data_IF_846084497711
#
_entry.id   IF_846084497711
#
_cell.length_a   1.000
_cell.length_b   1.000
_cell.length_c   1.000
_cell.angle_alpha   90.00
_cell.angle_beta   90.00
_cell.angle_gamma   90.00
#
_symmetry.space_group_name_H-M   'P 1'
#
loop_
_entity.id
_entity.type
_entity.pdbx_description
1 polymer ?
#
# COMPACT_ATOMS: atom_id res chain seq x y z
N UNK A 1 57.95 -12.51 -4.56
CA UNK A 1 56.99 -12.46 -3.15
C UNK A 1 56.01 -11.25 -3.84
N UNK A 2 55.29 -11.59 -4.08
CA UNK A 2 54.48 -10.77 -4.76
C UNK A 2 52.92 -10.87 -4.07
N UNK A 3 53.05 -10.55 -2.87
CA UNK A 3 51.60 -10.73 -2.38
C UNK A 3 50.28 -9.77 -2.84
N UNK A 4 49.61 -10.50 -4.02
CA UNK A 4 48.66 -9.97 -4.15
C UNK A 4 47.63 -9.93 -3.10
N UNK A 5 47.46 -8.46 -2.58
CA UNK A 5 46.64 -7.90 -1.75
C UNK A 5 44.68 -8.70 -2.19
N UNK A 6 44.31 -9.73 -1.72
CA UNK A 6 43.30 -10.11 -2.44
C UNK A 6 42.34 -9.21 -0.95
N UNK A 7 41.90 -7.93 -1.66
CA UNK A 7 40.56 -7.36 -1.20
C UNK A 7 40.06 -8.14 -1.83
N UNK A 8 38.55 -8.12 -0.81
CA UNK A 8 37.11 -8.56 -0.74
C UNK A 8 36.47 -7.73 -1.19
N UNK A 9 35.95 -8.25 -2.41
CA UNK A 9 34.81 -7.51 -3.10
C UNK A 9 33.86 -7.28 -2.28
N UNK A 10 33.54 -7.29 -0.66
CA UNK A 10 32.72 -6.83 -0.30
C UNK A 10 32.48 -5.25 0.19
N UNK A 11 31.82 -4.93 -2.04
CA UNK A 11 30.86 -3.70 -2.06
C UNK A 11 30.11 -3.48 -0.66
N UNK A 12 30.33 -2.22 -0.33
CA UNK A 12 29.61 -1.22 0.46
C UNK A 12 28.28 -1.46 -0.21
N UNK A 13 27.22 -1.91 -0.04
CA UNK A 13 26.18 -2.09 -0.21
C UNK A 13 25.69 -1.24 1.31
N UNK A 14 25.52 0.06 1.22
CA UNK A 14 24.72 0.85 2.53
C UNK A 14 23.62 0.33 2.13
N UNK A 15 23.42 -0.01 3.38
CA UNK A 15 22.39 -1.03 3.92
C UNK A 15 20.95 0.37 3.50
N UNK A 16 20.20 -0.67 2.07
CA UNK A 16 18.74 -0.10 1.82
C UNK A 16 17.99 0.40 3.14
N UNK A 17 18.01 1.61 3.40
CA UNK A 17 17.41 2.01 4.55
C UNK A 17 15.95 1.40 4.72
N UNK A 18 15.70 0.70 5.71
CA UNK A 18 14.62 -0.16 5.94
C UNK A 18 13.25 0.76 6.40
N UNK A 19 12.98 1.04 5.59
CA UNK A 19 11.78 2.21 5.85
C UNK A 19 10.55 1.76 6.66
N UNK A 20 10.90 0.47 6.95
CA UNK A 20 10.12 -0.07 8.27
C UNK A 20 8.78 -1.18 7.79
N UNK A 21 9.10 -1.18 5.91
CA UNK A 21 8.37 -1.92 5.29
C UNK A 21 8.92 -2.82 4.12
N UNK A 22 8.32 -3.67 3.11
CA UNK A 22 8.41 -4.05 2.14
C UNK A 22 7.46 -4.93 1.67
N UNK A 23 7.33 -4.95 0.24
CA UNK A 23 6.76 -5.28 -0.82
C UNK A 23 6.95 -6.55 -1.42
N UNK A 24 6.56 -7.33 -1.04
CA UNK A 24 6.42 -8.99 -1.52
C UNK A 24 5.03 -9.47 -1.48
N UNK A 25 4.80 -11.30 -1.89
CA UNK A 25 4.03 -11.64 -2.69
C UNK A 25 2.85 -11.16 -1.22
N UNK A 26 1.54 -11.36 -1.10
CA UNK A 26 0.27 -11.19 -0.62
C UNK A 26 0.06 -12.30 0.00
N UNK A 27 -0.46 -12.68 0.96
CA UNK A 27 -0.76 -13.64 2.24
C UNK A 27 -1.67 -14.43 1.21
N UNK A 28 -2.96 -13.23 0.77
CA UNK A 28 -4.53 -13.50 -0.49
C UNK A 28 -3.87 -14.19 -1.52
N UNK A 29 -4.50 -15.55 -1.55
CA UNK A 29 -4.24 -15.82 -2.63
C UNK A 29 -4.97 -14.86 -4.11
N UNK A 30 -4.68 -14.73 -5.23
CA UNK A 30 -4.17 -14.26 -6.20
C UNK A 30 -4.73 -12.86 -6.28
N UNK A 31 -4.52 -12.16 -5.06
CA UNK A 31 -3.84 -10.58 -4.56
C UNK A 31 -2.93 -10.15 -5.36
N UNK A 32 -2.07 -10.67 -5.86
CA UNK A 32 -1.01 -10.32 -6.47
C UNK A 32 0.42 -9.84 -4.84
N UNK A 33 0.78 -8.86 -5.08
CA UNK A 33 1.42 -8.29 -3.89
C UNK A 33 1.06 -7.24 -2.60
N UNK A 34 1.44 -7.43 -1.82
CA UNK A 34 1.38 -7.22 -0.22
C UNK A 34 2.55 -6.01 0.15
N UNK A 35 1.99 -5.20 1.02
CA UNK A 35 2.81 -4.82 2.33
C UNK A 35 2.90 -5.31 3.34
N UNK A 36 3.86 -4.96 4.08
CA UNK A 36 4.56 -5.90 5.24
C UNK A 36 4.99 -5.40 5.71
N UNK A 37 4.89 -5.08 7.30
CA UNK A 37 5.97 -4.52 8.37
C UNK A 37 7.22 -5.31 8.59
N UNK A 38 8.00 -4.74 8.27
CA UNK A 38 9.96 -5.26 8.58
C UNK A 38 10.07 -5.31 10.13
N UNK A 39 9.69 -3.93 10.71
CA UNK A 39 9.46 -3.36 12.20
C UNK A 39 8.44 -3.24 12.66
N UNK A 40 8.46 -3.07 14.15
CA UNK A 40 7.07 -2.92 15.26
C UNK A 40 6.71 -1.62 15.11
N UNK A 41 4.97 -1.79 14.91
CA UNK A 41 4.66 -0.14 14.57
C UNK A 41 3.49 -0.38 15.56
N UNK A 42 3.25 0.84 16.45
CA UNK A 42 2.57 0.99 17.99
C UNK A 42 0.94 1.38 16.84
N UNK A 43 0.27 0.73 18.03
CA UNK A 43 -0.99 1.38 17.48
C UNK A 43 -1.32 2.71 17.66
N UNK A 44 -2.12 3.23 16.77
CA UNK A 44 -2.53 4.50 16.28
C UNK A 44 -0.85 5.59 15.77
N UNK A 45 0.63 4.55 15.26
CA UNK A 45 1.61 5.03 14.83
C UNK A 45 1.04 5.64 13.44
N UNK A 46 1.18 6.35 12.58
CA UNK A 46 1.94 6.71 10.43
C UNK A 46 2.61 5.61 10.71
N UNK A 47 2.57 4.42 9.65
CA UNK A 47 3.09 3.74 9.61
C UNK A 47 3.99 4.24 7.88
N UNK A 48 3.10 4.70 6.79
CA UNK A 48 3.43 5.03 5.95
C UNK A 48 2.17 6.60 5.16
N UNK A 49 2.36 6.48 4.08
CA UNK A 49 1.48 7.88 3.51
C UNK A 49 1.09 6.66 2.07
N UNK A 50 -0.38 7.45 1.77
CA UNK A 50 -0.72 7.18 0.66
C UNK A 50 -1.03 8.49 -0.35
N UNK A 51 -0.21 8.42 -1.50
CA UNK A 51 -0.03 9.47 -2.48
C UNK A 51 -0.15 9.06 -3.75
N UNK A 52 0.06 10.05 -4.52
CA UNK A 52 0.08 10.00 -6.24
C UNK A 52 -0.07 10.71 -6.84
N UNK A 53 -0.53 11.08 -8.13
CA UNK A 53 -0.96 12.05 -9.18
C UNK A 53 -2.35 12.23 -8.81
N UNK A 54 -2.10 13.95 -8.60
CA UNK A 54 -3.66 14.27 -7.88
C UNK A 54 -4.34 14.40 -9.06
N UNK A 55 -5.98 13.82 -9.30
CA UNK A 55 -6.43 13.86 -10.11
C UNK A 55 -7.62 14.79 -9.85
N UNK A 56 -8.14 15.70 -10.78
CA UNK A 56 -9.75 16.10 -11.12
C UNK A 56 -10.62 15.59 -10.89
N UNK A 57 -11.56 15.90 -10.20
CA UNK A 57 -13.12 14.70 -10.05
C UNK A 57 -13.70 14.36 -11.15
N UNK A 58 -13.51 15.04 -12.36
CA UNK A 58 -13.59 15.28 -13.71
C UNK A 58 -13.53 13.50 -14.58
N UNK A 59 -11.78 13.66 -14.61
CA UNK A 59 -10.99 12.74 -14.98
C UNK A 59 -10.89 11.69 -13.92
N UNK A 60 -10.92 11.13 -12.71
CA UNK A 60 -11.05 10.25 -12.09
C UNK A 60 -12.61 9.64 -12.13
N UNK A 61 -13.51 10.26 -12.36
CA UNK A 61 -14.38 9.34 -12.64
C UNK A 61 -14.47 8.65 -14.20
N UNK A 62 -14.00 9.33 -15.06
CA UNK A 62 -13.74 8.79 -16.59
C UNK A 62 -12.33 7.65 -16.52
N UNK A 63 -11.68 7.71 -15.75
CA UNK A 63 -10.91 6.53 -15.58
C UNK A 63 -11.32 5.17 -15.82
N UNK A 64 -10.56 4.32 -16.76
CA UNK A 64 -10.68 3.05 -17.17
C UNK A 64 -10.51 2.12 -15.71
N UNK A 65 -9.14 2.06 -15.31
CA UNK A 65 -8.74 1.56 -14.25
C UNK A 65 -8.28 2.22 -13.28
N UNK A 66 -9.44 1.78 -12.64
CA UNK A 66 -9.67 2.71 -10.51
C UNK A 66 -9.02 2.56 -9.31
N UNK A 67 -8.20 1.42 -9.63
CA UNK A 67 -8.05 0.38 -8.85
C UNK A 67 -6.92 0.80 -7.84
N UNK A 68 -6.06 1.93 -7.69
CA UNK A 68 -5.41 2.78 -7.11
C UNK A 68 -6.00 3.70 -7.33
N UNK A 69 -6.94 4.32 -6.83
CA UNK A 69 -7.62 5.44 -7.22
C UNK A 69 -8.89 5.88 -5.90
N UNK A 70 -7.79 7.10 -5.15
CA UNK A 70 -8.34 7.28 -3.47
C UNK A 70 -8.90 8.70 -3.78
N UNK A 71 -10.13 8.71 -3.22
CA UNK A 71 -11.16 9.95 -2.97
C UNK A 71 -10.77 10.14 -2.02
N UNK A 72 -9.78 11.32 -1.40
CA UNK A 72 -9.65 12.43 -0.04
C UNK A 72 -10.55 12.82 0.55
N UNK A 73 -11.37 13.60 -0.23
CA UNK A 73 -12.75 14.23 0.34
C UNK A 73 -12.59 15.78 -0.33
N UNK A 74 -13.30 16.68 -0.09
CA UNK A 74 -13.47 17.97 -1.17
C UNK A 74 -13.30 18.14 -2.51
N UNK A 75 -13.41 16.70 -3.19
CA UNK A 75 -12.99 16.83 -4.57
C UNK A 75 -11.80 16.51 -5.11
N UNK A 76 -11.13 16.22 -4.18
CA UNK A 76 -9.78 15.72 -4.46
C UNK A 76 -9.71 13.82 -4.34
N UNK A 77 -8.77 14.07 -5.80
CA UNK A 77 -8.64 12.62 -5.57
C UNK A 77 -6.89 12.35 -5.92
N UNK A 78 -6.53 11.33 -5.76
CA UNK A 78 -4.78 10.40 -6.16
C UNK A 78 -5.25 9.53 -6.65
N UNK A 79 -4.22 9.43 -7.87
CA UNK A 79 -4.01 7.59 -8.42
C UNK A 79 -2.70 7.81 -7.95
N UNK A 80 -2.44 6.41 -7.47
CA UNK A 80 -1.06 5.26 -7.54
C UNK A 80 -1.30 5.06 -8.36
N UNK A 81 -1.32 4.18 -9.86
CA UNK A 81 -1.40 3.10 -10.78
C UNK A 81 0.03 3.72 -11.09
N UNK A 82 0.25 4.60 -11.28
CA UNK A 82 2.06 4.60 -12.00
C UNK A 82 3.15 5.16 -11.35
N UNK A 83 2.53 4.89 -9.60
CA UNK A 83 3.59 5.36 -8.68
C UNK A 83 3.51 4.07 -7.85
N UNK A 84 4.82 3.27 -8.32
CA UNK A 84 5.20 2.02 -7.76
C UNK A 84 6.25 2.40 -5.94
N UNK A 85 6.44 3.47 -6.20
CA UNK A 85 7.86 4.00 -4.73
C UNK A 85 6.37 4.20 -3.78
N UNK A 86 4.85 4.62 -4.00
CA UNK A 86 4.17 4.73 -2.96
C UNK A 86 3.71 3.42 -2.46
N UNK A 87 4.26 2.76 -1.46
CA UNK A 87 4.15 1.71 -0.82
C UNK A 87 2.94 1.14 -0.42
N UNK A 88 2.09 2.06 -0.04
CA UNK A 88 0.45 2.19 0.54
C UNK A 88 -0.59 1.92 -0.59
N UNK A 89 0.24 1.77 -1.93
CA UNK A 89 -0.62 1.22 -2.73
C UNK A 89 -0.57 -0.66 -2.96
N UNK A 90 0.26 -1.08 -2.19
CA UNK A 90 0.27 -2.25 -1.68
C UNK A 90 -0.43 -2.88 -0.84
N UNK A 91 -1.17 -1.96 -0.17
CA UNK A 91 -2.56 -2.64 0.98
C UNK A 91 -3.36 -3.09 0.39
N UNK A 92 -3.31 -4.21 0.71
CA UNK A 92 -4.89 -5.44 0.05
C UNK A 92 -5.96 -4.92 1.16
N UNK A 93 -7.20 -5.10 0.73
CA UNK A 93 -8.49 -5.62 1.28
C UNK A 93 -8.60 -7.16 1.72
N UNK A 94 -8.37 -7.17 2.91
CA UNK A 94 -8.24 -8.47 3.26
C UNK A 94 -10.00 -9.37 3.61
N UNK A 95 -11.05 -8.33 3.21
CA UNK A 95 -12.34 -8.55 3.53
C UNK A 95 -12.85 -8.93 4.50
N UNK A 96 -12.14 -8.71 5.82
CA UNK A 96 -12.52 -9.00 7.13
C UNK A 96 -12.21 -10.59 7.29
N UNK A 97 -11.33 -10.92 6.62
CA UNK A 97 -10.49 -12.00 6.99
C UNK A 97 -9.35 -11.92 7.59
N UNK A 98 -8.60 -13.22 8.17
CA UNK A 98 -7.14 -12.77 8.41
C UNK A 98 -7.05 -12.05 9.46
N UNK A 99 -7.71 -12.67 10.48
CA UNK A 99 -8.05 -11.23 11.40
C UNK A 99 -8.71 -10.23 11.47
N UNK A 100 -9.01 -9.89 10.53
CA UNK A 100 -9.48 -8.37 9.88
C UNK A 100 -8.32 -7.34 9.31
N UNK A 101 -9.18 -6.32 9.39
CA UNK A 101 -8.16 -5.00 9.16
C UNK A 101 -7.35 -4.54 10.14
N UNK A 102 -6.20 -4.20 10.16
CA UNK A 102 -4.90 -4.14 10.81
C UNK A 102 -4.75 -2.17 11.23
N UNK A 103 -4.88 -1.69 9.45
CA UNK A 103 -4.92 -0.08 9.64
C UNK A 103 -5.74 0.41 8.63
N UNK A 104 -6.06 1.66 9.10
CA UNK A 104 -7.03 2.47 8.41
C UNK A 104 -6.31 3.99 7.80
N UNK A 105 -7.31 4.60 6.89
CA UNK A 105 -6.47 5.72 6.02
C UNK A 105 -7.22 6.81 7.06
N UNK A 106 -6.33 7.60 7.34
CA UNK A 106 -6.64 9.05 7.27
C UNK A 106 -6.21 10.38 6.34
N UNK A 107 -7.49 10.41 6.08
CA UNK A 107 -7.54 11.18 4.49
C UNK A 107 -7.34 13.19 4.94
N UNK A 108 -6.19 13.39 4.28
CA UNK A 108 -5.47 14.26 4.29
C UNK A 108 -5.33 15.48 3.47
N UNK A 109 -7.04 15.72 2.65
CA UNK A 109 -7.52 16.75 1.16
C UNK A 109 -6.51 17.75 0.72
N UNK A 110 -6.40 18.38 1.84
CA UNK A 110 -5.10 19.54 1.70
C UNK A 110 -3.66 19.46 1.05
N UNK A 111 -3.38 18.40 2.16
CA UNK A 111 -1.88 17.70 1.84
C UNK A 111 -2.02 16.81 0.81
N UNK A 112 -2.86 16.57 0.19
CA UNK A 112 -3.25 15.67 -1.59
C UNK A 112 -2.87 14.21 -1.29
N UNK A 113 -2.97 13.77 0.38
CA UNK A 113 -2.53 12.11 0.43
C UNK A 113 -3.56 11.83 1.83
N UNK A 114 -3.22 10.62 1.75
CA UNK A 114 -3.42 9.90 3.01
C UNK A 114 -2.73 9.05 4.39
N UNK A 115 -2.50 9.85 5.69
CA UNK A 115 -2.00 8.40 6.06
C UNK A 115 -2.49 7.18 6.54
N UNK A 116 -1.35 6.09 6.43
CA UNK A 116 -2.07 4.78 7.08
C UNK A 116 -1.68 4.74 8.38
N UNK A 117 -2.61 4.42 9.23
CA UNK A 117 -2.40 4.26 10.85
C UNK A 117 -2.56 3.11 11.14
N UNK A 118 -2.30 2.66 12.08
CA UNK A 118 -1.82 1.38 12.30
C UNK A 118 -3.29 1.40 13.59
N UNK A 119 -3.86 0.20 13.42
CA UNK A 119 -5.41 0.12 14.28
C UNK A 119 -5.08 -0.57 15.43
N UNK A 120 -3.96 -1.38 15.50
CA UNK A 120 -3.66 -2.40 16.52
C UNK A 120 -1.85 -2.35 16.53
N UNK A 121 -1.23 -2.53 17.55
CA UNK A 121 0.34 -2.83 17.72
C UNK A 121 0.26 -4.06 16.19
N UNK A 122 1.57 -3.79 15.29
CA UNK A 122 1.63 -4.68 14.12
C UNK A 122 3.20 -5.11 14.37
N UNK A 123 3.71 -6.22 14.73
CA UNK A 123 4.91 -6.70 14.62
C UNK A 123 5.26 -6.62 13.76
N UNK A 124 6.88 -6.85 13.17
CA UNK A 124 7.62 -7.24 12.23
C UNK A 124 6.87 -8.93 11.61
N UNK A 125 6.78 -8.63 10.30
CA UNK A 125 6.45 -10.27 8.94
C UNK A 125 4.59 -10.23 9.30
N UNK A 126 4.27 -9.33 9.43
CA UNK A 126 2.59 -9.17 9.93
C UNK A 126 2.09 -8.10 8.23
N UNK A 127 1.43 -8.89 7.61
CA UNK A 127 0.63 -8.25 6.73
C UNK A 127 -0.16 -7.07 6.96
N UNK A 128 -0.25 -5.86 6.42
CA UNK A 128 -1.00 -4.74 6.08
C UNK A 128 -2.60 -4.80 5.34
N UNK A 129 -3.60 -4.55 6.14
CA UNK A 129 -4.78 -5.02 5.14
C UNK A 129 -5.82 -3.71 6.13
N UNK A 130 -6.48 -2.81 4.84
CA UNK A 130 -7.61 -1.91 4.93
C UNK A 130 -8.47 -2.12 4.73
N UNK A 131 -9.62 -1.80 5.31
CA UNK A 131 -10.93 -1.56 4.26
C UNK A 131 -10.94 -0.58 2.94
N UNK A 132 -11.16 -1.02 1.67
CA UNK A 132 -11.31 -0.31 0.82
C UNK A 132 -12.56 0.19 0.79
N UNK A 133 -13.61 -0.06 1.32
CA UNK A 133 -15.24 -0.42 1.63
C UNK A 133 -16.35 -0.88 0.41
N UNK A 134 -17.47 -1.08 0.91
CA UNK A 134 -18.93 -1.47 0.09
C UNK A 134 -18.58 -1.31 -1.79
N UNK A 135 -18.64 0.30 -1.48
CA UNK A 135 -18.54 0.86 -2.99
C UNK A 135 -17.54 0.27 -3.72
N UNK A 136 -16.43 0.26 -3.37
CA UNK A 136 -15.17 0.08 -4.15
C UNK A 136 -15.44 -1.42 -4.66
N UNK A 137 -15.82 -2.55 -3.62
CA UNK A 137 -15.84 -3.68 -4.23
C UNK A 137 -17.73 -4.15 -5.40
N UNK A 138 -18.46 -2.90 -4.95
CA UNK A 138 -19.39 -2.98 -5.41
C UNK A 138 -19.09 -2.71 -7.01
N UNK A 139 -18.59 -1.67 -6.67
CA UNK A 139 -17.63 -1.22 -8.09
C UNK A 139 -17.01 -1.90 -9.01
N UNK A 140 -15.67 -2.81 -8.49
CA UNK A 140 -15.03 -3.56 -8.35
C UNK A 140 -15.79 -5.12 -9.36
N UNK A 141 -16.43 -5.59 -8.82
CA UNK A 141 -17.75 -6.60 -9.50
C UNK A 141 -18.40 -6.12 -10.57
N UNK A 142 -19.10 -4.86 -10.85
CA UNK A 142 -19.57 -4.59 -12.22
C UNK A 142 -17.89 -4.24 -13.29
N UNK A 143 -17.76 -4.02 -13.07
CA UNK A 143 -15.99 -4.50 -13.72
C UNK A 143 -15.84 -5.51 -14.19
N UNK A 144 -16.10 -6.48 -13.27
CA UNK A 144 -15.32 -7.91 -13.60
C UNK A 144 -16.32 -8.88 -13.29
N UNK A 145 -17.73 -8.89 -14.22
CA UNK A 145 -18.58 -9.70 -13.62
C UNK A 145 -18.64 -11.12 -14.47
N UNK A 146 -17.61 -11.31 -15.36
CA UNK A 146 -16.76 -12.59 -15.36
C UNK A 146 -16.41 -13.24 -14.22
N UNK A 147 -15.95 -12.60 -13.32
CA UNK A 147 -15.13 -12.97 -11.86
C UNK A 147 -15.00 -12.19 -10.20
N UNK A 148 -16.43 -12.28 -9.94
CA UNK A 148 -16.59 -11.22 -9.27
C UNK A 148 -16.29 -12.17 -7.99
N UNK A 149 -15.58 -10.67 -6.93
CA UNK A 149 -15.32 -11.16 -5.77
C UNK A 149 -16.80 -11.13 -4.45
N UNK A 150 -16.71 -12.13 -4.42
CA UNK A 150 -18.08 -12.62 -2.87
C UNK A 150 -17.34 -12.14 -1.43
#
# INVERSE_FOLDING_TARGET
MDDELCVPRSYYLLPFADNGLEVRDSNIPGAGKGLFATKFHAQGSTICEYSGVVVPNEVAWKQKDKSYLMKLGGGVYVDALNCPDVLARYINDCRGHRGGFNVHFVKRPEDTKADVVAMRDIHPGEELYVNYGRLYWLAYNMMHPSNPVR
#
